data_IF_913059996028
#
_entry.id   IF_913059996028
#
_cell.length_a   1.000
_cell.length_b   1.000
_cell.length_c   1.000
_cell.angle_alpha   90.00
_cell.angle_beta   90.00
_cell.angle_gamma   90.00
#
_symmetry.space_group_name_H-M   'P 1'
#
loop_
_entity.id
_entity.type
_entity.pdbx_description
1 polymer ?
#
# COMPACT_ATOMS: atom_id res chain seq x y z
N UNK A 1 -26.41 1.30 -0.20
CA UNK A 1 -25.13 1.51 1.00
C UNK A 1 -24.41 0.25 0.72
N UNK A 2 -22.85 0.59 0.05
CA UNK A 2 -22.02 -0.81 -0.94
C UNK A 2 -20.86 -0.42 0.47
N UNK A 3 -21.02 -1.82 1.02
CA UNK A 3 -20.23 -2.71 1.91
C UNK A 3 -18.66 -2.83 1.72
N UNK A 4 -18.15 -1.33 2.31
CA UNK A 4 -16.76 -1.56 1.60
C UNK A 4 -15.89 -3.07 2.32
N UNK A 5 -16.31 -3.87 1.89
CA UNK A 5 -15.65 -5.03 2.60
C UNK A 5 -13.53 -5.05 2.32
N UNK A 6 -12.95 -5.27 3.10
CA UNK A 6 -11.85 -5.34 3.00
C UNK A 6 -11.44 -6.68 2.26
N UNK A 7 -10.86 -6.67 0.55
CA UNK A 7 -10.62 -7.55 0.17
C UNK A 7 -9.45 -8.84 1.31
N UNK A 8 -9.34 -9.80 0.50
CA UNK A 8 -8.76 -10.82 1.41
C UNK A 8 -7.24 -10.94 1.08
N UNK A 9 -7.31 -9.95 -0.04
CA UNK A 9 -5.75 -9.78 -0.38
C UNK A 9 -4.87 -8.37 0.46
N UNK A 10 -5.91 -7.80 1.01
CA UNK A 10 -5.67 -6.84 2.13
C UNK A 10 -5.41 -6.81 3.27
N UNK A 11 -4.82 -6.90 4.36
CA UNK A 11 -4.61 -6.30 5.93
C UNK A 11 -4.62 -4.85 6.37
N UNK A 12 -5.71 -4.05 6.81
CA UNK A 12 -5.73 -3.08 7.53
C UNK A 12 -5.55 -2.62 9.29
N UNK A 13 -4.41 -2.14 9.38
CA UNK A 13 -4.20 -2.13 10.46
C UNK A 13 -4.23 -0.49 11.12
N UNK A 14 -4.47 0.04 11.58
CA UNK A 14 -4.21 1.35 12.56
C UNK A 14 -3.12 2.23 11.84
N UNK A 15 -2.24 1.58 11.95
CA UNK A 15 -0.80 2.55 11.24
C UNK A 15 -0.28 2.12 10.21
N UNK A 16 -0.51 0.80 9.13
CA UNK A 16 0.06 0.28 8.07
C UNK A 16 -1.24 -0.40 7.20
N UNK A 17 -1.40 -0.81 6.07
CA UNK A 17 -1.92 -1.66 4.76
C UNK A 17 -0.80 -2.78 4.29
N UNK A 18 -1.14 -3.92 4.40
CA UNK A 18 -0.46 -4.68 4.20
C UNK A 18 -0.93 -5.63 2.97
N UNK A 19 -0.11 -5.83 1.67
CA UNK A 19 -1.18 -6.54 0.72
C UNK A 19 -0.14 -7.58 0.75
N UNK A 20 -1.12 -8.72 -0.44
CA UNK A 20 -0.43 -9.61 -0.95
C UNK A 20 -0.41 -9.93 -2.10
N UNK A 21 0.66 -10.20 -2.42
CA UNK A 21 1.38 -10.24 -3.82
C UNK A 21 0.44 -11.24 -4.91
N UNK A 22 0.04 -11.31 -6.06
CA UNK A 22 -0.32 -12.28 -6.61
C UNK A 22 1.00 -13.41 -6.83
N UNK A 23 2.12 -12.98 -7.06
CA UNK A 23 3.25 -13.76 -7.54
C UNK A 23 4.59 -13.34 -6.06
N UNK A 24 5.50 -13.84 -5.95
CA UNK A 24 6.69 -13.15 -5.18
C UNK A 24 7.36 -12.13 -6.15
N UNK A 25 7.75 -11.12 -5.22
CA UNK A 25 8.63 -9.75 -5.77
C UNK A 25 9.39 -9.96 -5.13
N UNK A 26 10.82 -9.31 -6.00
CA UNK A 26 11.60 -8.33 -5.37
C UNK A 26 11.78 -7.40 -4.59
N UNK A 27 12.21 -6.95 -3.16
CA UNK A 27 11.44 -6.16 -2.70
C UNK A 27 13.11 -5.71 -1.49
N UNK A 28 13.95 -4.86 -1.63
CA UNK A 28 15.40 -4.67 -1.43
C UNK A 28 16.07 -5.96 -1.19
N UNK A 29 16.35 -6.65 -2.55
CA UNK A 29 16.87 -7.96 -2.67
C UNK A 29 16.57 -8.88 -1.72
N UNK A 30 15.05 -9.11 -1.26
CA UNK A 30 14.90 -9.97 -0.89
C UNK A 30 13.34 -10.84 -1.66
N UNK A 31 13.49 -11.65 -1.71
CA UNK A 31 11.96 -12.18 -2.13
C UNK A 31 10.61 -12.24 -1.27
N UNK A 32 9.52 -11.51 -1.94
CA UNK A 32 8.46 -11.16 -0.64
C UNK A 32 7.20 -11.79 -1.11
N UNK A 33 6.40 -12.25 -0.60
CA UNK A 33 4.81 -12.84 -0.70
C UNK A 33 3.62 -11.29 -0.95
N UNK A 34 4.05 -10.49 0.35
CA UNK A 34 3.50 -9.11 1.01
C UNK A 34 4.23 -8.23 1.13
N UNK A 35 3.79 -6.83 0.43
CA UNK A 35 4.50 -5.69 0.53
C UNK A 35 3.54 -4.55 1.83
N UNK A 36 4.08 -4.14 2.65
CA UNK A 36 2.98 -3.37 3.87
C UNK A 36 3.50 -2.19 3.51
N UNK A 37 2.80 -1.12 3.58
CA UNK A 37 2.74 0.56 3.75
C UNK A 37 2.39 1.13 4.57
N UNK A 38 3.09 2.04 5.56
CA UNK A 38 3.19 2.46 6.58
C UNK A 38 1.74 3.96 6.51
N UNK A 39 1.34 4.08 7.12
CA UNK A 39 0.76 5.73 7.43
C UNK A 39 1.48 7.07 6.80
N UNK A 40 0.89 7.15 5.74
CA UNK A 40 1.64 8.19 4.88
C UNK A 40 1.53 10.05 5.68
N UNK A 41 3.09 10.47 5.82
CA UNK A 41 3.22 11.91 6.17
C UNK A 41 2.75 12.83 5.44
N UNK A 42 2.72 13.51 5.46
CA UNK A 42 2.76 15.23 4.54
C UNK A 42 4.24 15.44 4.28
N UNK A 43 5.27 14.82 4.88
CA UNK A 43 6.56 15.33 4.32
C UNK A 43 6.94 14.20 3.13
N UNK A 44 6.03 13.07 3.09
CA UNK A 44 6.23 12.09 2.15
C UNK A 44 5.64 12.66 0.69
N UNK A 45 4.54 13.13 1.21
CA UNK A 45 3.54 13.64 -0.02
C UNK A 45 3.97 14.55 -1.04
N UNK A 46 5.43 15.46 0.17
CA UNK A 46 5.63 16.75 -0.27
C UNK A 46 7.18 16.37 -1.18
N UNK A 47 7.68 15.25 -0.64
CA UNK A 47 9.20 14.72 -1.36
C UNK A 47 8.79 14.33 -2.70
N UNK A 48 8.00 13.47 -2.93
CA UNK A 48 7.50 12.45 -3.89
C UNK A 48 6.79 13.75 -4.80
N UNK A 49 6.61 14.65 -4.35
CA UNK A 49 6.37 15.92 -5.67
C UNK A 49 7.20 16.69 -5.89
N UNK A 50 8.13 17.08 -5.35
CA UNK A 50 9.19 17.70 -4.95
C UNK A 50 10.63 17.05 -6.30
N UNK A 51 10.41 15.42 -6.05
CA UNK A 51 11.31 14.84 -7.00
C UNK A 51 10.64 14.53 -8.42
N UNK A 52 9.77 14.38 -8.79
CA UNK A 52 8.94 14.39 -9.70
C UNK A 52 7.75 15.45 -10.69
N UNK A 53 8.30 17.09 -10.40
CA UNK A 53 7.25 17.87 -11.05
C UNK A 53 6.90 17.70 -11.93
N UNK A 54 5.60 17.48 -12.39
CA UNK A 54 4.72 17.36 -13.35
C UNK A 54 4.20 15.74 -13.64
N UNK A 55 5.06 14.79 -13.19
CA UNK A 55 4.41 13.85 -13.41
C UNK A 55 3.86 12.66 -12.23
N UNK A 56 2.81 12.64 -12.33
CA UNK A 56 2.22 12.33 -11.47
C UNK A 56 2.38 11.01 -11.14
N UNK A 57 2.77 10.06 -12.35
CA UNK A 57 3.08 8.77 -12.19
C UNK A 57 4.17 8.35 -11.51
N UNK A 58 5.11 9.04 -11.42
CA UNK A 58 6.49 8.84 -10.80
C UNK A 58 6.42 9.51 -9.40
N UNK A 59 5.47 10.07 -9.05
CA UNK A 59 5.27 11.26 -7.67
C UNK A 59 4.68 9.85 -7.27
N UNK A 60 3.30 9.19 -7.56
CA UNK A 60 2.28 7.93 -7.33
C UNK A 60 3.85 6.88 -6.50
N UNK A 61 4.73 6.60 -7.61
CA UNK A 61 5.73 5.66 -7.08
C UNK A 61 6.58 5.83 -6.65
N UNK A 62 7.16 6.97 -6.36
CA UNK A 62 7.95 7.94 -5.17
C UNK A 62 7.19 7.51 -4.05
N UNK A 63 6.02 8.11 -3.86
CA UNK A 63 5.33 8.00 -2.41
C UNK A 63 5.14 6.58 -2.05
N UNK A 64 4.43 5.49 -3.14
CA UNK A 64 4.70 3.94 -2.68
C UNK A 64 5.57 3.85 -2.03
N UNK A 65 6.72 3.93 -2.92
CA UNK A 65 7.97 3.19 -2.91
C UNK A 65 8.23 3.81 -1.28
N UNK A 66 8.51 5.05 -0.78
CA UNK A 66 9.03 5.58 0.67
C UNK A 66 7.83 5.14 1.50
N UNK A 67 6.50 4.91 1.42
CA UNK A 67 5.44 4.08 2.35
C UNK A 67 5.95 2.60 2.35
N UNK A 68 6.44 1.58 1.58
CA UNK A 68 6.65 0.38 1.65
C UNK A 68 8.27 0.58 2.18
N UNK A 69 9.02 1.23 2.23
CA UNK A 69 10.20 1.08 2.32
C UNK A 69 11.14 0.30 1.78
N UNK A 70 10.95 0.62 -0.04
CA UNK A 70 11.88 -0.03 -1.09
C UNK A 70 12.09 0.75 -1.82
N UNK A 71 12.92 0.48 -3.13
CA UNK A 71 12.96 1.39 -4.00
C UNK A 71 12.20 1.04 -5.06
N UNK A 72 12.13 2.68 -6.05
CA UNK A 72 11.00 2.55 -6.97
C UNK A 72 11.47 1.51 -7.53
N UNK A 73 12.43 0.77 -8.41
CA UNK A 73 12.51 -0.29 -9.24
C UNK A 73 12.00 -1.54 -8.65
N UNK A 74 11.88 -1.91 -7.36
CA UNK A 74 11.22 -2.46 -7.16
C UNK A 74 9.86 -2.90 -6.94
N UNK A 75 9.17 -1.55 -7.16
CA UNK A 75 7.88 -1.24 -7.71
C UNK A 75 7.47 -1.51 -9.30
N UNK A 76 8.22 -1.10 -9.83
CA UNK A 76 8.43 -1.10 -11.39
C UNK A 76 8.12 -2.56 -12.08
N UNK A 77 8.95 -3.50 -10.71
CA UNK A 77 8.73 -5.30 -11.14
C UNK A 77 7.91 -6.10 -11.11
N UNK A 78 6.87 -5.51 -10.36
CA UNK A 78 5.47 -5.92 -9.64
C UNK A 78 4.18 -5.93 -10.97
N UNK A 79 3.95 -6.71 -11.56
CA UNK A 79 2.63 -7.30 -12.14
C UNK A 79 1.57 -5.60 -11.95
N UNK A 80 1.09 -5.36 -13.17
CA UNK A 80 -0.03 -4.69 -13.16
C UNK A 80 -1.32 -4.46 -11.86
N UNK A 81 -1.43 -5.60 -11.72
CA UNK A 81 -2.52 -6.28 -10.82
C UNK A 81 -1.86 -5.78 -9.27
N UNK A 82 -0.59 -5.99 -8.98
CA UNK A 82 0.26 -5.96 -7.61
C UNK A 82 0.27 -4.76 -7.44
N UNK A 83 0.45 -3.73 -8.38
CA UNK A 83 0.71 -2.59 -8.39
C UNK A 83 -1.13 -1.63 -8.22
N UNK A 84 -1.59 -2.01 -8.91
CA UNK A 84 -2.70 -1.93 -8.68
C UNK A 84 -3.49 -2.09 -6.83
N UNK A 85 -3.18 -3.28 -6.60
CA UNK A 85 -3.08 -3.58 -4.64
C UNK A 85 -2.38 -2.06 -4.10
N UNK A 86 -1.52 -2.45 -4.21
CA UNK A 86 -0.75 -1.29 -3.20
C UNK A 86 -1.75 0.18 -3.50
N UNK A 87 -1.82 0.55 -4.51
CA UNK A 87 -2.61 1.87 -5.00
C UNK A 87 -3.91 1.90 -3.79
N UNK A 88 -4.95 0.80 -4.28
CA UNK A 88 -5.84 0.44 -3.40
C UNK A 88 -5.54 0.59 -1.78
N UNK A 89 -4.27 -0.43 -1.33
CA UNK A 89 -3.82 -0.42 -0.40
C UNK A 89 -3.79 1.45 0.38
N UNK A 90 -3.13 2.13 -0.56
CA UNK A 90 -2.82 3.36 0.13
C UNK A 90 -3.83 4.33 0.32
N UNK A 91 -4.67 3.65 -1.06
CA UNK A 91 -6.64 5.04 -0.64
C UNK A 91 -7.46 4.48 0.20
N UNK A 92 -7.10 2.67 1.04
CA UNK A 92 -7.70 2.49 1.99
C UNK A 92 -7.04 3.23 3.46
N UNK A 93 -5.70 3.02 3.27
CA UNK A 93 -5.09 3.49 4.46
C UNK A 93 -5.00 5.41 4.83
N UNK A 94 -5.40 6.15 3.97
CA UNK A 94 -5.75 7.72 3.87
C UNK A 94 -7.20 7.78 3.96
N UNK A 95 -7.88 6.94 3.71
CA UNK A 95 -9.63 7.22 4.11
C UNK A 95 -9.83 6.61 5.44
N UNK A 96 -9.86 7.34 6.47
CA UNK A 96 -10.61 7.10 7.85
C UNK A 96 -11.79 6.59 7.69
N UNK A 97 -12.64 6.48 6.79
CA UNK A 97 -13.48 5.03 6.87
C UNK A 97 -14.17 3.98 7.19
N UNK A 98 -14.11 3.67 8.42
CA UNK A 98 -14.64 2.71 8.61
C UNK A 98 -13.76 1.09 8.60
N UNK A 99 -12.55 1.59 9.41
CA UNK A 99 -11.79 0.44 10.46
C UNK A 99 -13.34 -0.22 10.74
N UNK A 100 -13.92 -1.41 10.67
CA UNK A 100 -14.71 -2.07 11.46
C UNK A 100 -13.63 -3.37 11.80
N UNK A 101 -13.54 -3.28 13.20
CA UNK A 101 -12.78 -4.15 14.19
C UNK A 101 -13.27 -5.41 13.22
N UNK A 102 -12.49 -6.48 12.47
CA UNK A 102 -13.12 -7.52 11.74
C UNK A 102 -12.37 -8.79 13.15
N UNK A 103 -13.54 -9.17 14.21
CA UNK A 103 -13.19 -10.54 14.44
C UNK A 103 -13.01 -9.85 16.26
N UNK A 104 -13.29 -9.82 16.82
CA UNK A 104 -13.95 -10.11 18.33
C UNK A 104 -14.88 -10.95 18.67
N UNK A 105 -15.15 -12.51 17.85
CA UNK A 105 -15.72 -12.94 18.31
C UNK A 105 -15.27 -14.49 18.11
N UNK A 106 -15.02 -14.76 18.92
CA UNK A 106 -14.53 -16.40 19.84
C UNK A 106 -14.01 -16.35 20.76
N UNK A 107 -15.08 -16.89 21.46
CA UNK A 107 -15.26 -17.54 22.98
C UNK A 107 -16.20 -17.47 23.61
N UNK A 108 -17.54 -18.34 24.03
CA UNK A 108 -18.48 -18.54 24.55
C UNK A 108 -19.28 -19.65 23.99
#
# INVERSE_FOLDING_TARGET
>A
MSSTAIPSWMTLAADRVTVKLTVPSEANGVRVDTLSLRTPTVRDLRIARQTAPNDEEQQDLNLFASLAEVGTKDLDGLTLKDFNRIQAGYFRLVREDELQPQGAEATG
#
